data_IF_760277945996
#
_entry.id   IF_760277945996
#
_cell.length_a   1.000
_cell.length_b   1.000
_cell.length_c   1.000
_cell.angle_alpha   90.00
_cell.angle_beta   90.00
_cell.angle_gamma   90.00
#
_symmetry.space_group_name_H-M   'P 1'
#
loop_
_entity.id
_entity.type
_entity.pdbx_description
1 polymer ?
#
# COMPACT_ATOMS: atom_id res chain seq x y z
N UNK A 1 -6.29 -20.06 2.46
CA UNK A 1 -5.02 -20.17 2.43
C UNK A 1 -4.48 -18.92 3.44
N UNK A 2 -4.15 -19.04 4.49
CA UNK A 2 -3.80 -17.91 5.37
C UNK A 2 -2.35 -17.30 5.13
N UNK A 3 -1.99 -16.13 4.61
CA UNK A 3 -1.06 -15.52 4.38
C UNK A 3 -0.63 -14.61 5.34
N UNK A 4 0.13 -14.36 6.03
CA UNK A 4 0.85 -13.36 6.17
C UNK A 4 1.29 -11.94 5.57
N UNK A 5 0.55 -10.78 6.53
CA UNK A 5 0.24 -9.55 5.86
C UNK A 5 0.75 -8.94 6.99
N UNK A 6 1.98 -7.78 6.74
CA UNK A 6 2.24 -7.11 7.43
C UNK A 6 1.39 -5.67 7.44
N UNK A 7 1.11 -4.87 8.54
CA UNK A 7 0.40 -3.92 8.43
C UNK A 7 1.32 -2.40 9.32
N UNK A 8 1.60 -1.81 8.78
CA UNK A 8 2.15 -0.45 9.14
C UNK A 8 1.75 1.06 8.73
N UNK A 9 0.86 1.87 9.75
CA UNK A 9 -0.25 2.67 9.93
C UNK A 9 0.23 3.31 10.74
N UNK A 10 -0.29 4.69 10.75
CA UNK A 10 0.17 5.64 11.38
C UNK A 10 0.11 6.80 10.86
N UNK A 11 0.36 8.08 11.28
CA UNK A 11 -0.05 10.12 10.69
C UNK A 11 0.58 9.92 9.56
N UNK A 12 0.17 11.18 8.63
CA UNK A 12 1.28 11.39 7.51
C UNK A 12 2.37 11.97 8.21
N UNK A 13 3.17 11.83 7.99
CA UNK A 13 5.17 12.72 7.91
C UNK A 13 5.32 11.58 9.30
N UNK A 14 4.85 10.56 9.58
CA UNK A 14 5.52 9.71 10.72
C UNK A 14 6.58 8.74 10.56
N UNK A 15 6.87 8.84 8.94
CA UNK A 15 8.78 8.36 8.71
C UNK A 15 8.17 6.54 7.94
N UNK A 16 6.77 6.40 7.76
CA UNK A 16 6.62 5.14 7.77
C UNK A 16 7.42 4.58 5.84
N UNK A 17 7.05 5.57 4.92
CA UNK A 17 8.03 4.88 4.16
C UNK A 17 9.66 4.88 3.87
N UNK A 18 10.32 6.06 4.94
CA UNK A 18 11.55 5.88 5.33
C UNK A 18 12.10 4.42 5.73
N UNK A 19 11.00 3.81 6.88
CA UNK A 19 11.58 2.69 7.68
C UNK A 19 11.29 1.45 6.59
N UNK A 20 10.22 1.35 6.07
CA UNK A 20 9.82 0.24 4.91
C UNK A 20 11.32 0.58 3.70
N UNK A 21 11.64 1.74 3.41
CA UNK A 21 12.72 1.64 2.46
C UNK A 21 13.54 1.21 2.88
N UNK A 22 14.37 1.75 4.31
CA UNK A 22 15.38 1.23 4.94
C UNK A 22 15.60 -0.20 5.22
N UNK A 23 14.46 -1.24 5.13
CA UNK A 23 14.40 -2.61 6.02
C UNK A 23 14.56 -3.17 4.29
N UNK A 24 13.72 -2.70 3.51
CA UNK A 24 13.62 -3.53 2.02
C UNK A 24 14.43 -3.02 0.72
N UNK A 25 15.28 -1.72 1.57
CA UNK A 25 16.52 -1.91 0.51
C UNK A 25 17.70 -2.54 0.45
N UNK A 26 18.03 -2.92 2.08
CA UNK A 26 19.07 -3.94 2.70
C UNK A 26 18.97 -5.16 2.62
N UNK A 27 19.03 -5.66 3.65
CA UNK A 27 18.94 -7.27 4.10
C UNK A 27 17.63 -7.87 3.23
N UNK A 28 16.82 -7.55 3.78
CA UNK A 28 15.57 -7.78 3.03
C UNK A 28 15.04 -7.53 1.60
N UNK A 29 16.05 -7.14 0.36
CA UNK A 29 15.95 -7.04 -0.66
C UNK A 29 15.31 -7.69 -1.20
N UNK A 30 13.66 -6.83 -2.20
CA UNK A 30 13.01 -7.63 -2.98
C UNK A 30 11.91 -8.53 -2.41
N UNK A 31 12.13 -8.73 -1.25
CA UNK A 31 11.00 -10.08 -0.31
C UNK A 31 10.06 -9.18 -0.05
N UNK A 32 9.53 -7.91 -0.07
CA UNK A 32 8.07 -7.18 0.02
C UNK A 32 8.08 -6.74 -1.15
N UNK A 33 6.61 -6.17 -0.99
CA UNK A 33 5.79 -5.39 -1.59
C UNK A 33 4.76 -4.23 -1.00
N UNK A 34 4.92 -3.17 -1.44
CA UNK A 34 3.69 -2.28 -0.57
C UNK A 34 2.46 -1.91 -1.11
N UNK A 35 1.14 -2.25 -0.48
CA UNK A 35 -0.19 -1.74 -1.14
C UNK A 35 -0.55 -0.59 -0.21
N UNK A 36 -0.53 0.50 -0.91
CA UNK A 36 -1.28 2.01 -0.48
C UNK A 36 -2.53 1.64 -0.07
N UNK A 37 -2.72 1.91 1.76
CA UNK A 37 -3.56 2.31 2.12
C UNK A 37 -3.77 3.29 2.71
N UNK A 38 -4.02 4.67 1.30
CA UNK A 38 -3.71 5.96 1.52
C UNK A 38 -4.84 6.24 0.72
N UNK A 39 -6.43 7.10 0.64
CA UNK A 39 -7.30 7.32 -0.14
C UNK A 39 -7.04 8.27 -1.13
N UNK A 40 -6.05 9.05 -1.09
CA UNK A 40 -5.49 10.25 -2.27
C UNK A 40 -4.60 10.11 -2.89
N UNK A 41 -3.58 8.97 -2.75
CA UNK A 41 -2.52 8.00 -3.32
C UNK A 41 -2.67 7.10 -4.50
N UNK A 42 -4.28 6.90 -4.53
CA UNK A 42 -4.69 6.09 -5.84
C UNK A 42 -4.95 7.03 -6.61
N UNK A 43 -5.04 8.28 -6.77
CA UNK A 43 -5.64 9.50 -7.72
C UNK A 43 -4.04 9.17 -8.52
N UNK A 44 -4.45 9.60 -10.15
CA UNK A 44 -3.15 9.93 -11.30
C UNK A 44 -2.69 11.48 -11.25
N UNK A 45 -1.79 12.15 -11.42
CA UNK A 45 -1.19 13.62 -11.01
C UNK A 45 -0.89 14.08 -9.63
N UNK A 46 -1.90 13.50 -8.64
CA UNK A 46 -1.89 13.96 -7.35
C UNK A 46 -0.71 13.61 -6.43
N UNK A 47 0.29 13.85 -7.01
CA UNK A 47 1.51 13.14 -6.41
C UNK A 47 2.14 14.45 -5.05
N UNK A 48 2.54 15.52 -5.27
CA UNK A 48 2.59 16.04 -4.39
C UNK A 48 2.10 16.67 -3.28
N UNK A 49 0.75 16.73 -3.31
CA UNK A 49 -0.31 17.03 -1.85
C UNK A 49 -0.47 15.79 -1.81
N UNK A 50 -0.37 14.71 -2.07
CA UNK A 50 -0.43 13.83 -1.45
C UNK A 50 0.86 12.79 -0.32
N UNK A 51 2.00 13.07 -0.96
CA UNK A 51 3.21 12.86 -0.86
C UNK A 51 3.37 11.34 -1.36
N UNK A 52 3.22 11.31 -2.48
CA UNK A 52 3.47 9.86 -3.14
C UNK A 52 5.32 9.51 -3.01
N UNK A 53 5.20 8.16 -2.83
CA UNK A 53 6.19 8.04 -2.90
C UNK A 53 6.87 8.31 -4.50
N UNK A 54 8.29 8.45 -4.47
CA UNK A 54 8.94 8.72 -5.86
C UNK A 54 8.84 7.45 -6.73
N UNK A 55 9.31 7.86 -7.97
CA UNK A 55 9.81 6.73 -9.32
C UNK A 55 10.94 5.97 -8.63
N UNK A 56 11.97 6.42 -7.82
CA UNK A 56 13.05 6.14 -7.51
C UNK A 56 12.85 4.81 -6.10
N UNK A 57 12.06 5.31 -5.23
CA UNK A 57 11.15 4.71 -4.06
C UNK A 57 10.28 3.52 -4.40
N UNK A 58 9.62 3.70 -5.73
CA UNK A 58 8.93 2.43 -5.97
C UNK A 58 9.46 1.92 -7.13
N UNK A 59 10.70 1.81 -7.76
CA UNK A 59 11.55 0.98 -8.35
C UNK A 59 12.35 -0.03 -7.15
N UNK A 60 12.94 0.83 -6.24
CA UNK A 60 13.10 -0.02 -4.80
C UNK A 60 12.47 -0.82 -3.97
N UNK A 61 11.08 -0.66 -4.30
CA UNK A 61 10.05 -0.84 -3.25
C UNK A 61 8.65 -0.89 -3.92
N UNK A 62 8.25 -1.96 -4.51
CA UNK A 62 7.23 -1.91 -5.21
C UNK A 62 5.92 -1.38 -4.64
N UNK A 63 4.81 -0.31 -4.81
CA UNK A 63 3.99 0.20 -4.22
C UNK A 63 3.02 -0.22 -5.61
N UNK A 64 1.73 -1.19 -4.98
CA UNK A 64 0.36 -1.38 -5.27
C UNK A 64 -0.55 -0.11 -4.78
N UNK A 65 -1.83 0.30 -5.48
CA UNK A 65 -2.64 1.19 -5.52
C UNK A 65 -2.41 2.20 -5.29
N UNK A 66 -1.39 2.85 -5.99
CA UNK A 66 -0.72 4.18 -6.42
C UNK A 66 -1.02 4.41 -8.25
N UNK A 67 -1.50 5.45 -7.99
CA UNK A 67 -2.07 5.68 -9.56
C UNK A 67 -3.03 4.98 -10.31
N UNK A 68 -3.35 4.64 -9.85
CA UNK A 68 -4.77 3.06 -10.52
C UNK A 68 -6.11 3.66 -11.17
N UNK A 69 -6.22 5.24 -10.54
CA UNK A 69 -7.37 5.93 -10.81
C UNK A 69 -7.17 7.11 -11.26
N UNK A 70 -7.96 7.49 -12.11
CA UNK A 70 -8.57 9.15 -12.74
C UNK A 70 -8.81 10.00 -11.44
N UNK A 71 -8.46 11.30 -11.44
CA UNK A 71 -8.83 12.16 -10.10
C UNK A 71 -10.44 12.33 -10.17
N UNK A 72 -11.36 12.30 -11.54
CA UNK A 72 -12.92 12.28 -11.49
C UNK A 72 -13.35 10.73 -11.16
N UNK A 73 -12.95 9.40 -10.77
CA UNK A 73 -13.40 8.52 -10.90
C UNK A 73 -13.61 8.00 -9.25
N UNK A 74 -14.07 7.35 -8.72
CA UNK A 74 -14.98 7.30 -7.60
C UNK A 74 -14.13 6.13 -7.01
N UNK A 75 -13.28 6.50 -5.77
CA UNK A 75 -12.60 5.05 -4.90
C UNK A 75 -12.82 4.82 -3.52
N UNK A 76 -13.46 3.60 -3.24
CA UNK A 76 -14.20 3.65 -1.90
C UNK A 76 -13.92 2.46 -1.39
N UNK A 77 -13.67 1.64 0.09
CA UNK A 77 -13.35 1.34 0.88
C UNK A 77 -13.74 -0.36 0.73
N UNK A 78 -14.88 -0.30 -0.06
CA UNK A 78 -14.98 -2.39 -0.91
C UNK A 78 -14.37 -1.95 -1.84
N UNK A 79 -13.75 -1.20 -2.87
CA UNK A 79 -12.71 -1.12 -3.66
C UNK A 79 -11.36 -1.45 -3.45
N UNK A 80 -10.73 -0.88 -2.42
CA UNK A 80 -9.71 -1.00 -1.39
C UNK A 80 -9.28 -2.06 -1.21
N UNK A 81 -10.42 -3.19 -0.33
CA UNK A 81 -10.57 -4.59 0.07
C UNK A 81 -10.30 -5.12 -1.17
N UNK A 82 -11.37 -5.05 -1.66
CA UNK A 82 -11.04 -6.32 -2.97
C UNK A 82 -9.53 -6.51 -3.92
N UNK A 83 -9.39 -4.97 -3.63
CA UNK A 83 -7.83 -4.81 -4.66
C UNK A 83 -6.41 -5.23 -3.86
N UNK A 84 -7.02 -4.79 -2.77
CA UNK A 84 -5.78 -4.82 -1.75
C UNK A 84 -5.34 -6.49 -1.47
N UNK A 85 -6.75 -7.08 -1.36
CA UNK A 85 -6.87 -9.18 -0.96
C UNK A 85 -5.91 -9.58 -2.26
N UNK A 86 -6.79 -9.27 -3.16
CA UNK A 86 -5.86 -9.46 -4.70
C UNK A 86 -4.64 -9.62 -4.74
N UNK A 87 -3.92 -8.16 -4.82
CA UNK A 87 -2.09 -7.74 -3.99
C UNK A 87 -1.98 -8.86 -3.42
N UNK A 88 -2.50 -8.90 -2.25
CA UNK A 88 -2.02 -10.07 -0.70
C UNK A 88 -1.64 -11.38 -1.55
N UNK A 89 -3.17 -11.74 -2.06
CA UNK A 89 -2.47 -13.23 -2.67
C UNK A 89 -1.82 -13.41 -3.81
N UNK A 90 -1.43 -12.37 -4.67
CA UNK A 90 -0.50 -12.01 -6.01
C UNK A 90 0.98 -12.14 -5.21
N UNK A 91 1.20 -11.05 -4.34
CA UNK A 91 2.27 -10.79 -4.00
C UNK A 91 2.92 -12.24 -2.85
N UNK A 92 1.78 -12.69 -2.17
CA UNK A 92 2.45 -14.18 -1.52
C UNK A 92 2.31 -15.31 -2.20
N UNK A 93 1.86 -15.49 -3.25
CA UNK A 93 1.73 -16.33 -4.49
C UNK A 93 3.18 -16.48 -5.54
N UNK A 94 4.27 -14.93 -5.04
CA UNK A 94 5.49 -14.64 -5.80
C UNK A 94 6.47 -15.07 -4.36
N UNK A 95 6.04 -15.78 -3.45
CA UNK A 95 7.27 -15.61 -2.34
C UNK A 95 7.49 -14.35 -1.56
N UNK A 96 6.89 -13.32 -1.47
CA UNK A 96 7.10 -12.38 -1.14
C UNK A 96 5.69 -11.86 -0.07
N UNK A 97 6.38 -11.30 0.99
CA UNK A 97 5.63 -10.67 2.27
C UNK A 97 5.11 -9.51 1.62
N UNK A 98 3.81 -9.29 1.67
CA UNK A 98 2.56 -8.19 1.25
C UNK A 98 2.54 -7.27 2.67
N UNK A 99 2.51 -6.33 2.42
CA UNK A 99 2.81 -4.80 3.47
C UNK A 99 1.90 -3.65 2.81
N UNK A 100 0.96 -3.82 4.11
CA UNK A 100 -0.02 -2.50 3.79
C UNK A 100 0.11 -1.68 4.95
N UNK A 101 0.74 -0.39 3.91
CA UNK A 101 1.18 0.96 4.29
C UNK A 101 0.38 1.93 4.36
N UNK A 102 0.16 2.76 5.09
CA UNK A 102 -1.01 4.21 4.94
C UNK A 102 -1.77 4.86 6.43
N UNK A 103 -2.71 5.69 6.26
CA UNK A 103 -3.07 6.57 7.22
C UNK A 103 -4.39 6.08 7.73
N UNK A 104 -5.41 5.79 6.33
CA UNK A 104 -6.95 5.37 6.09
C UNK A 104 -7.30 4.34 6.92
N UNK A 105 -7.31 4.91 8.33
CA UNK A 105 -7.84 3.84 9.48
C UNK A 105 -9.34 3.48 8.70
N UNK A 106 -9.87 4.09 8.28
CA UNK A 106 -11.41 3.12 7.34
C UNK A 106 -11.01 2.40 6.59
N UNK A 107 -9.95 2.39 5.95
CA UNK A 107 -9.50 1.24 4.64
C UNK A 107 -9.05 0.16 5.81
N UNK A 108 -7.78 0.36 6.27
CA UNK A 108 -7.22 -0.64 7.14
C UNK A 108 -8.32 -1.31 8.10
N UNK A 109 -9.74 -0.88 8.80
CA UNK A 109 -10.81 -1.15 9.62
C UNK A 109 -11.32 -2.39 8.82
N UNK A 110 -11.65 -1.79 8.02
CA UNK A 110 -12.72 -2.94 6.83
C UNK A 110 -11.53 -4.00 6.17
N UNK A 111 -10.25 -3.91 5.97
CA UNK A 111 -9.58 -5.07 5.15
C UNK A 111 -9.35 -6.25 6.47
N UNK A 112 -9.22 -5.66 7.61
CA UNK A 112 -8.84 -6.70 8.87
C UNK A 112 -10.19 -7.24 9.29
N UNK A 113 -11.34 -6.46 8.82
CA UNK A 113 -12.49 -6.63 10.08
C UNK A 113 -13.72 -7.35 9.32
N UNK A 114 -13.32 -7.41 7.71
CA UNK A 114 -14.21 -7.25 6.85
C UNK A 114 -15.41 -5.90 6.39
N UNK A 115 -16.14 -5.95 5.45
CA UNK A 115 -17.08 -4.45 5.11
C UNK A 115 -18.37 -5.07 5.74
N UNK A 116 -18.99 -3.54 6.03
CA UNK A 116 -20.10 -3.81 7.14
C UNK A 116 -21.49 -4.48 6.26
#
# INVERSE_FOLDING_TARGET
>A
MEIPVLILFGPTASGKTSILLDIFSGKFSRQAEVISADSMQVYRGMDIGTAKPSAEERECLPHHLIDIREPNEQFNAGDFVRLADNACLDIAARGKLPVISGGTGFYLKNFILGLP
#
